data_IF_635287529412
#
_entry.id   IF_635287529412
#
_cell.length_a   1.000
_cell.length_b   1.000
_cell.length_c   1.000
_cell.angle_alpha   90.00
_cell.angle_beta   90.00
_cell.angle_gamma   90.00
#
_symmetry.space_group_name_H-M   'P 1'
#
loop_
_entity.id
_entity.type
_entity.pdbx_description
1 polymer ?
#
# COMPACT_ATOMS: atom_id res chain seq x y z
N UNK A 1 -35.33 5.22 -13.55
CA UNK A 1 -35.05 5.53 -11.97
C UNK A 1 -35.89 6.40 -11.42
N UNK A 2 -37.37 5.83 -10.70
CA UNK A 2 -37.88 7.49 -9.86
C UNK A 2 -36.81 8.25 -8.77
N UNK A 3 -37.45 9.49 -8.11
CA UNK A 3 -36.70 10.23 -7.22
C UNK A 3 -37.20 8.93 -5.68
N UNK A 4 -38.01 8.40 -5.76
CA UNK A 4 -38.70 7.76 -4.74
C UNK A 4 -37.46 6.31 -4.60
N UNK A 5 -37.12 5.85 -5.74
CA UNK A 5 -36.38 4.78 -5.93
C UNK A 5 -35.09 4.69 -5.41
N UNK A 6 -34.58 6.48 -5.35
CA UNK A 6 -33.40 6.78 -5.03
C UNK A 6 -33.36 7.05 -3.32
N UNK A 7 -34.86 7.34 -3.24
CA UNK A 7 -34.64 7.80 -1.35
C UNK A 7 -34.75 6.83 -0.65
N UNK A 8 -35.57 5.51 -1.08
CA UNK A 8 -35.85 4.39 -0.28
C UNK A 8 -34.43 3.85 -0.26
N UNK A 9 -33.80 3.36 -1.29
CA UNK A 9 -32.75 3.13 -1.38
C UNK A 9 -30.83 3.79 -0.18
N UNK A 10 -31.60 5.09 -0.62
CA UNK A 10 -30.49 5.37 0.61
C UNK A 10 -30.90 5.58 1.73
N UNK A 11 -32.33 5.64 2.20
CA UNK A 11 -32.81 5.38 3.60
C UNK A 11 -32.08 3.71 3.78
N UNK A 12 -32.00 3.11 3.44
CA UNK A 12 -31.46 1.54 3.47
C UNK A 12 -29.91 1.62 3.51
N UNK A 13 -29.38 2.63 2.90
CA UNK A 13 -28.12 2.27 2.97
C UNK A 13 -27.48 2.91 4.39
N UNK A 14 -28.30 4.08 4.75
CA UNK A 14 -28.14 5.07 5.84
C UNK A 14 -28.88 4.66 7.01
N UNK A 15 -29.92 3.37 7.09
CA UNK A 15 -30.39 2.78 8.73
C UNK A 15 -29.38 2.48 9.85
N UNK A 16 -28.32 2.15 9.39
CA UNK A 16 -27.10 2.44 10.64
C UNK A 16 -25.91 3.62 10.83
N UNK A 17 -25.97 4.03 9.89
CA UNK A 17 -25.34 5.21 10.35
C UNK A 17 -25.95 6.55 11.38
N UNK A 18 -25.63 6.41 12.58
CA UNK A 18 -25.65 7.06 13.40
C UNK A 18 -24.92 8.67 12.91
N UNK A 19 -25.48 9.81 13.00
CA UNK A 19 -25.18 11.02 12.37
C UNK A 19 -23.85 11.16 13.15
N UNK A 20 -22.57 11.31 13.14
CA UNK A 20 -21.47 11.35 13.53
C UNK A 20 -21.02 13.06 13.72
N UNK A 21 -20.81 13.58 14.73
CA UNK A 21 -20.35 14.96 15.05
C UNK A 21 -19.57 15.39 14.69
N UNK A 22 -19.44 16.11 13.78
CA UNK A 22 -18.27 16.70 12.75
C UNK A 22 -17.09 17.16 14.01
N UNK A 23 -17.76 17.42 15.27
CA UNK A 23 -16.74 17.68 16.33
C UNK A 23 -15.66 15.86 16.31
N UNK A 24 -16.43 14.83 16.88
CA UNK A 24 -15.74 13.57 16.72
C UNK A 24 -15.39 13.09 15.55
N UNK A 25 -15.53 13.48 14.17
CA UNK A 25 -14.91 13.22 12.94
C UNK A 25 -13.09 14.09 13.08
N UNK A 26 -13.32 15.61 13.26
CA UNK A 26 -12.38 16.57 13.27
C UNK A 26 -11.57 15.63 14.15
N UNK A 27 -11.59 15.40 15.44
CA UNK A 27 -11.08 14.75 16.88
C UNK A 27 -10.31 13.53 16.08
N UNK A 28 -11.08 12.64 15.89
CA UNK A 28 -10.42 11.68 15.30
C UNK A 28 -9.35 11.67 14.21
N UNK A 29 -9.83 12.94 13.17
CA UNK A 29 -8.79 12.98 11.91
C UNK A 29 -7.59 13.52 12.76
N UNK A 30 -7.62 14.40 13.41
CA UNK A 30 -6.39 14.82 14.54
C UNK A 30 -5.28 13.94 14.82
N UNK A 31 -6.05 13.09 15.62
CA UNK A 31 -5.61 12.07 15.87
C UNK A 31 -4.96 10.92 15.13
N UNK A 32 -5.50 10.84 14.05
CA UNK A 32 -5.01 9.77 12.83
C UNK A 32 -3.66 10.63 12.44
N UNK A 33 -4.04 12.24 11.83
CA UNK A 33 -2.49 12.47 11.98
C UNK A 33 -1.54 12.85 12.68
N UNK A 34 -1.65 12.79 14.05
CA UNK A 34 -0.20 12.70 15.06
C UNK A 34 -0.24 11.74 15.11
N UNK A 35 -1.28 10.57 14.69
CA UNK A 35 -0.48 9.22 15.38
C UNK A 35 0.40 8.59 13.62
N UNK A 36 0.17 9.25 12.55
CA UNK A 36 1.03 9.11 11.56
C UNK A 36 2.30 10.15 11.82
N UNK A 37 2.61 10.96 11.50
CA UNK A 37 3.65 11.80 12.59
C UNK A 37 4.57 11.35 13.41
N UNK A 38 4.08 10.07 14.28
CA UNK A 38 4.94 9.61 15.51
C UNK A 38 5.34 8.33 15.03
N UNK A 39 4.04 7.67 14.55
CA UNK A 39 4.05 6.32 13.50
C UNK A 39 5.52 6.73 12.56
N UNK A 40 5.37 7.20 11.39
CA UNK A 40 6.34 7.72 10.67
C UNK A 40 7.29 8.28 10.81
N UNK A 41 7.94 8.52 12.50
CA UNK A 41 9.31 8.91 13.04
C UNK A 41 10.12 7.59 13.28
N UNK A 42 9.01 6.99 13.82
CA UNK A 42 9.80 5.58 14.58
C UNK A 42 9.89 4.39 13.74
N UNK A 43 9.00 4.67 12.64
CA UNK A 43 9.26 3.44 11.15
C UNK A 43 10.54 3.89 10.42
N UNK A 44 10.80 5.16 10.38
CA UNK A 44 12.01 5.69 9.84
C UNK A 44 13.16 5.70 10.64
N UNK A 45 13.17 5.44 11.99
CA UNK A 45 14.33 5.00 13.07
C UNK A 45 14.56 4.08 13.14
N UNK A 46 13.20 2.90 13.00
CA UNK A 46 14.02 1.49 13.06
C UNK A 46 14.26 1.06 11.37
N UNK A 47 13.60 1.84 10.25
CA UNK A 47 14.32 1.73 8.94
C UNK A 47 15.68 1.86 9.13
N UNK A 48 16.50 2.62 9.87
CA UNK A 48 17.85 2.84 9.84
C UNK A 48 18.83 2.55 11.07
N UNK A 49 18.21 1.64 11.52
CA UNK A 49 18.57 0.60 12.53
C UNK A 49 19.04 -0.37 11.84
N UNK A 50 17.92 -1.13 11.31
CA UNK A 50 17.84 -1.97 10.40
C UNK A 50 19.69 -2.01 9.15
N UNK A 51 19.19 -1.22 8.82
CA UNK A 51 20.41 -0.93 7.64
C UNK A 51 21.50 -0.39 7.88
N UNK A 52 21.82 0.67 9.08
CA UNK A 52 23.41 0.96 10.01
C UNK A 52 23.87 0.32 10.71
N UNK A 53 23.09 -0.57 11.75
CA UNK A 53 23.21 -0.88 13.06
C UNK A 53 23.77 -2.56 13.02
N UNK A 54 22.09 -3.24 11.99
CA UNK A 54 22.42 -4.66 11.91
C UNK A 54 23.04 -4.85 10.47
N UNK A 55 23.28 -4.13 9.92
CA UNK A 55 23.79 -3.89 8.22
C UNK A 55 22.34 -5.40 7.74
N UNK A 56 21.65 -5.43 7.86
CA UNK A 56 20.06 -5.48 7.09
C UNK A 56 20.22 -5.00 5.47
N UNK A 57 20.05 -5.88 4.65
CA UNK A 57 19.93 -5.77 3.13
C UNK A 57 18.51 -4.62 3.16
N UNK A 58 19.04 -3.61 2.64
CA UNK A 58 17.82 -2.19 2.45
C UNK A 58 16.67 -2.52 1.81
N UNK A 59 16.82 -3.90 0.84
CA UNK A 59 15.16 -3.89 0.21
C UNK A 59 14.82 -4.97 1.37
N UNK A 60 15.41 -6.11 2.04
CA UNK A 60 14.59 -6.45 3.06
C UNK A 60 14.11 -6.00 4.08
N UNK A 61 15.04 -5.17 4.62
CA UNK A 61 14.25 -3.86 5.36
C UNK A 61 13.08 -3.07 4.50
N UNK A 62 13.59 -2.81 3.18
CA UNK A 62 11.41 -2.24 2.62
C UNK A 62 10.69 -3.26 2.71
N UNK A 63 10.67 -4.81 2.51
CA UNK A 63 9.78 -5.61 2.85
C UNK A 63 9.20 -5.76 3.98
N UNK A 64 10.26 -5.51 4.77
CA UNK A 64 9.43 -5.57 6.71
C UNK A 64 8.41 -4.61 7.01
N UNK A 65 9.76 -3.28 6.31
CA UNK A 65 7.87 -2.06 6.71
C UNK A 65 6.99 -2.42 5.72
N UNK A 66 6.85 -2.75 4.39
CA UNK A 66 5.78 -2.88 3.15
C UNK A 66 4.61 -3.77 4.17
N UNK A 67 5.49 -4.77 5.13
CA UNK A 67 3.96 -5.79 5.72
C UNK A 67 3.55 -4.74 6.91
N UNK A 68 4.63 -4.01 7.74
CA UNK A 68 3.71 -3.04 8.49
C UNK A 68 2.85 -1.89 7.54
N UNK A 69 3.15 -1.07 6.73
CA UNK A 69 2.32 -0.65 5.60
C UNK A 69 0.85 -1.16 5.36
N UNK A 70 0.99 -2.46 5.19
CA UNK A 70 -0.51 -2.93 4.74
C UNK A 70 -0.84 -3.77 6.05
N UNK A 71 -0.55 -3.47 7.34
CA UNK A 71 -1.49 -4.24 8.51
C UNK A 71 -3.00 -3.98 8.64
N UNK A 72 -3.13 -2.68 7.81
CA UNK A 72 -4.48 -2.54 8.15
C UNK A 72 -5.47 -3.13 6.92
N UNK A 73 -4.68 -3.55 5.98
CA UNK A 73 -5.63 -3.92 4.70
C UNK A 73 -5.34 -5.38 4.55
N UNK A 74 -4.10 -6.16 5.51
CA UNK A 74 -3.92 -7.56 5.99
C UNK A 74 -5.84 -7.53 6.54
N UNK A 75 -5.50 -7.25 8.20
CA UNK A 75 -6.83 -6.91 9.12
C UNK A 75 -8.43 -6.90 8.05
N UNK A 76 -8.58 -6.38 7.01
CA UNK A 76 -9.85 -6.16 6.52
C UNK A 76 -9.90 -7.11 5.26
N UNK A 77 -8.87 -7.47 4.85
CA UNK A 77 -8.98 -8.98 3.87
C UNK A 77 -9.80 -10.38 5.16
N UNK A 78 -9.16 -10.20 5.81
CA UNK A 78 -9.30 -11.07 6.87
C UNK A 78 -10.87 -11.37 6.89
N UNK A 79 -11.31 -10.31 7.86
CA UNK A 79 -12.47 -10.32 8.41
C UNK A 79 -13.55 -10.45 6.99
N UNK A 80 -13.08 -9.57 5.90
CA UNK A 80 -14.23 -10.06 4.52
C UNK A 80 -14.42 -11.22 4.08
N UNK A 81 -12.90 -12.05 4.14
CA UNK A 81 -12.77 -13.92 4.15
C UNK A 81 -13.49 -14.27 4.70
N UNK A 82 -13.79 -13.97 6.00
CA UNK A 82 -14.26 -14.87 7.30
C UNK A 82 -15.92 -14.70 6.98
N UNK A 83 -16.05 -13.68 6.42
CA UNK A 83 -17.40 -13.16 6.13
C UNK A 83 -17.87 -14.08 4.99
N UNK A 84 -16.99 -15.16 4.43
CA UNK A 84 -17.45 -14.99 2.68
C UNK A 84 -17.42 -13.81 1.50
N UNK A 85 -17.12 -12.16 1.95
CA UNK A 85 -17.40 -11.55 0.99
C UNK A 85 -16.12 -11.19 0.24
N UNK A 86 -16.19 -12.04 -0.79
CA UNK A 86 -14.75 -12.27 -1.62
C UNK A 86 -14.62 -11.11 -2.26
N UNK A 87 -15.68 -10.50 -3.18
CA UNK A 87 -15.70 -9.23 -3.69
C UNK A 87 -15.15 -8.19 -3.42
N UNK A 88 -16.00 -8.15 -1.46
CA UNK A 88 -15.37 -6.98 -1.22
C UNK A 88 -13.68 -7.02 -0.81
N UNK A 89 -13.52 -8.09 -0.57
CA UNK A 89 -11.71 -8.66 0.16
C UNK A 89 -10.73 -8.02 -1.17
N UNK A 90 -11.74 -8.79 -2.25
CA UNK A 90 -10.94 -7.96 -3.60
C UNK A 90 -10.79 -6.78 -4.29
N UNK A 91 -11.92 -6.02 -3.98
CA UNK A 91 -12.16 -4.42 -3.71
C UNK A 91 -11.14 -3.74 -3.35
N UNK A 92 -11.31 -4.27 -1.97
CA UNK A 92 -10.17 -3.63 -0.93
C UNK A 92 -9.05 -3.75 -1.45
N UNK A 93 -8.27 -4.73 -1.51
CA UNK A 93 -7.15 -5.37 -2.25
C UNK A 93 -6.63 -4.14 -3.09
N UNK A 94 -7.80 -4.02 -4.29
CA UNK A 94 -7.18 -3.50 -5.71
C UNK A 94 -6.94 -2.07 -5.18
N UNK A 95 -8.26 -1.59 -4.55
CA UNK A 95 -7.97 -0.22 -4.12
C UNK A 95 -6.46 0.37 -3.26
N UNK A 96 -6.35 -0.28 -2.61
CA UNK A 96 -4.90 -0.27 -2.15
C UNK A 96 -4.02 -0.13 -2.66
N UNK A 97 -3.83 -1.67 -3.28
CA UNK A 97 -2.82 -1.48 -4.41
C UNK A 97 -2.53 -0.19 -5.67
N UNK A 98 -3.63 0.33 -6.19
CA UNK A 98 -3.78 1.33 -7.12
C UNK A 98 -3.69 2.48 -6.48
N UNK A 99 -4.18 2.53 -4.44
CA UNK A 99 -3.70 3.61 -4.20
C UNK A 99 -2.16 4.12 -4.08
N UNK A 100 -1.65 3.12 -3.74
CA UNK A 100 0.32 3.12 -3.19
C UNK A 100 0.47 3.56 -4.91
N UNK A 101 0.18 3.13 -5.55
CA UNK A 101 0.90 3.40 -6.96
C UNK A 101 0.70 5.15 -7.64
N UNK A 102 -0.70 5.39 -7.56
CA UNK A 102 -0.85 6.06 -8.14
C UNK A 102 -1.23 7.71 -7.63
N UNK A 103 -1.13 7.49 -6.14
CA UNK A 103 -1.92 8.53 -5.17
C UNK A 103 -0.34 8.58 -3.91
N UNK A 104 -0.17 7.27 -3.13
CA UNK A 104 0.85 7.50 -2.13
C UNK A 104 2.36 7.68 -2.75
N UNK A 105 2.80 7.35 -3.80
CA UNK A 105 4.27 7.17 -4.51
C UNK A 105 4.33 8.28 -5.02
N UNK A 106 3.30 9.12 -5.68
CA UNK A 106 3.65 10.19 -6.42
C UNK A 106 3.62 11.26 -5.38
N UNK A 107 2.68 11.45 -4.83
CA UNK A 107 2.50 12.34 -3.34
C UNK A 107 4.03 12.50 -2.23
N UNK A 108 4.19 11.21 -2.47
CA UNK A 108 5.79 11.35 -1.45
C UNK A 108 7.02 11.70 -2.25
N UNK A 109 6.38 10.96 -3.60
CA UNK A 109 7.80 11.93 -4.20
C UNK A 109 7.52 13.54 -4.53
N UNK A 110 6.67 13.98 -4.61
CA UNK A 110 6.34 15.32 -4.50
C UNK A 110 7.00 16.05 -3.26
N UNK A 111 6.17 15.29 -2.22
CA UNK A 111 6.84 15.76 -0.44
C UNK A 111 8.33 16.10 -0.84
N UNK A 112 9.28 14.79 -0.89
CA UNK A 112 10.97 15.05 -1.31
C UNK A 112 10.92 16.47 -2.54
N UNK A 113 10.44 16.58 -3.56
CA UNK A 113 11.19 17.68 -4.78
C UNK A 113 10.64 18.70 -3.70
N UNK A 114 9.57 19.20 -3.14
CA UNK A 114 9.17 20.34 -2.31
C UNK A 114 10.25 20.37 -1.45
N UNK A 115 10.38 19.67 -0.43
CA UNK A 115 11.30 19.44 0.63
C UNK A 115 12.65 19.92 0.28
N UNK A 116 13.41 19.16 -1.05
CA UNK A 116 15.02 19.34 -2.05
C UNK A 116 14.54 21.03 -2.00
N UNK A 117 13.49 21.32 -2.89
CA UNK A 117 13.63 22.61 -3.27
C UNK A 117 13.49 23.53 -2.72
N UNK A 118 13.05 23.37 -1.42
CA UNK A 118 12.63 24.84 -0.27
C UNK A 118 13.64 24.93 0.85
N UNK A 119 13.84 23.59 1.53
CA UNK A 119 14.67 22.88 2.59
C UNK A 119 16.04 22.53 2.32
N UNK A 120 15.98 21.97 1.67
CA UNK A 120 17.49 21.36 1.71
C UNK A 120 17.92 21.63 0.02
N UNK A 121 18.28 22.33 -0.34
CA UNK A 121 18.56 22.76 -1.87
C UNK A 121 20.17 21.96 -2.01
N UNK A 122 20.98 21.52 -1.67
CA UNK A 122 22.16 21.08 -1.35
C UNK A 122 21.88 19.37 -1.69
N UNK A 123 20.37 19.01 -1.23
CA UNK A 123 20.62 17.15 -0.85
C UNK A 123 21.23 16.48 -2.55
N UNK A 124 21.91 16.00 -2.37
CA UNK A 124 22.56 15.68 -3.69
C UNK A 124 21.91 14.07 -4.39
N UNK A 125 21.21 13.96 -3.82
CA UNK A 125 20.26 12.70 -4.35
C UNK A 125 18.96 13.04 -4.89
N UNK A 126 18.83 12.27 -6.27
CA UNK A 126 17.14 12.41 -6.47
C UNK A 126 16.20 11.38 -5.85
N UNK A 127 15.09 11.67 -5.56
CA UNK A 127 13.42 11.33 -5.01
C UNK A 127 13.94 9.80 -4.81
N UNK A 128 13.73 9.74 -6.21
CA UNK A 128 14.45 8.12 -6.71
C UNK A 128 15.85 8.14 -7.35
N UNK A 129 16.41 6.97 -7.24
CA UNK A 129 17.97 6.63 -7.21
C UNK A 129 17.66 5.98 -8.60
N UNK A 130 17.88 5.99 -9.60
CA UNK A 130 17.98 4.89 -10.77
C UNK A 130 19.31 3.88 -10.11
N UNK A 131 18.46 2.80 -9.89
CA UNK A 131 19.15 1.89 -9.35
C UNK A 131 18.63 0.25 -9.84
N UNK A 132 19.77 -0.28 -10.22
CA UNK A 132 19.05 -1.85 -10.60
C UNK A 132 17.88 -2.67 -9.96
N UNK A 133 17.91 -2.31 -8.83
CA UNK A 133 16.25 -3.03 -7.78
C UNK A 133 15.48 -2.18 -8.09
N UNK A 134 15.50 -0.37 -8.24
CA UNK A 134 14.24 0.42 -8.68
C UNK A 134 13.87 -0.09 -10.43
N UNK A 135 14.72 -0.03 -10.88
CA UNK A 135 14.77 -0.61 -12.44
C UNK A 135 13.47 -2.24 -12.19
N UNK A 136 14.29 -3.13 -11.39
CA UNK A 136 13.36 -4.55 -11.29
C UNK A 136 12.25 -4.15 -10.77
N UNK A 137 12.02 -3.58 -9.95
CA UNK A 137 10.61 -3.12 -8.94
C UNK A 137 9.95 -2.42 -9.60
N UNK A 138 10.44 -1.59 -10.84
CA UNK A 138 9.19 -1.19 -11.62
C UNK A 138 8.87 -2.19 -12.67
N UNK A 139 9.83 -2.87 -13.29
CA UNK A 139 9.58 -3.77 -14.51
C UNK A 139 8.76 -4.89 -14.06
N UNK A 140 9.00 -5.18 -12.72
CA UNK A 140 7.90 -6.52 -12.12
C UNK A 140 6.46 -5.64 -11.34
N UNK A 141 6.76 -4.73 -11.28
CA UNK A 141 5.05 -3.87 -11.31
C UNK A 141 4.01 -4.53 -12.39
N UNK A 142 4.55 -4.58 -13.61
CA UNK A 142 3.96 -5.06 -14.67
C UNK A 142 3.21 -6.10 -14.68
N UNK A 143 3.82 -7.41 -14.55
CA UNK A 143 3.03 -8.65 -14.53
C UNK A 143 2.16 -9.11 -13.14
N UNK A 144 2.94 -7.85 -11.60
CA UNK A 144 2.03 -8.69 -10.99
C UNK A 144 0.39 -7.88 -10.78
N UNK A 145 0.22 -6.64 -11.60
CA UNK A 145 -0.76 -5.81 -12.37
C UNK A 145 -1.42 -6.44 -13.53
N UNK A 146 -0.58 -6.93 -13.87
CA UNK A 146 -1.29 -7.58 -15.27
C UNK A 146 -2.24 -8.92 -14.59
N UNK A 147 -1.76 -9.44 -13.91
CA UNK A 147 -2.25 -10.74 -13.11
C UNK A 147 -3.38 -10.39 -12.37
N UNK A 148 -3.09 -9.18 -11.98
CA UNK A 148 -4.45 -8.69 -11.08
C UNK A 148 -5.19 -8.64 -11.65
N UNK A 149 -5.43 -7.80 -12.35
CA UNK A 149 -6.18 -6.95 -13.70
C UNK A 149 -6.69 -8.52 -14.44
N UNK A 150 -6.06 -9.67 -14.79
CA UNK A 150 -6.88 -10.34 -15.31
C UNK A 150 -7.83 -11.21 -14.31
N UNK A 151 -7.15 -10.92 -13.04
CA UNK A 151 -8.19 -11.92 -11.83
C UNK A 151 -9.23 -10.82 -11.76
N UNK A 152 -9.65 -9.79 -11.52
CA UNK A 152 -10.50 -9.35 -11.35
C UNK A 152 -11.62 -9.01 -12.94
N UNK A 153 -11.10 -9.64 -14.04
CA UNK A 153 -11.90 -9.69 -15.15
C UNK A 153 -12.38 -11.05 -15.37
N UNK A 154 -11.73 -12.09 -15.08
CA UNK A 154 -12.53 -13.13 -14.69
C UNK A 154 -13.18 -13.43 -13.69
N UNK A 155 -14.49 -13.09 -13.35
CA UNK A 155 -15.30 -13.27 -12.10
C UNK A 155 -14.79 -14.43 -11.54
N UNK A 156 -14.08 -14.16 -10.02
CA UNK A 156 -14.06 -14.55 -9.32
C UNK A 156 -14.06 -16.02 -8.57
N UNK A 157 -12.80 -16.99 -9.87
CA UNK A 157 -12.75 -18.04 -9.34
C UNK A 157 -10.91 -17.77 -9.42
N UNK A 158 -10.58 -17.80 -8.25
CA UNK A 158 -9.28 -17.69 -7.85
C UNK A 158 -9.08 -18.78 -7.49
N UNK A 159 -8.29 -19.94 -8.70
CA UNK A 159 -8.06 -20.77 -8.40
C UNK A 159 -6.78 -21.53 -7.38
N UNK A 160 -6.94 -22.58 -6.73
CA UNK A 160 -5.65 -22.98 -6.29
C UNK A 160 -4.54 -22.89 -7.13
N UNK A 161 -4.73 -22.76 -8.15
CA UNK A 161 -3.39 -22.75 -9.00
C UNK A 161 -2.67 -21.17 -9.22
N UNK A 162 -3.63 -20.19 -9.63
CA UNK A 162 -3.72 -19.01 -9.50
C UNK A 162 -3.07 -18.12 -8.68
N UNK A 163 -3.24 -18.95 -6.97
CA UNK A 163 -2.71 -18.34 -5.62
C UNK A 163 -1.51 -19.23 -5.57
N UNK A 164 -0.75 -20.23 -6.74
CA UNK A 164 0.48 -20.40 -6.08
C UNK A 164 1.10 -20.19 -7.28
N UNK A 165 0.55 -19.43 -8.16
CA UNK A 165 1.62 -19.16 -9.57
C UNK A 165 1.80 -17.53 -9.00
N UNK A 166 0.46 -16.51 -8.39
CA UNK A 166 1.38 -15.38 -7.90
C UNK A 166 1.64 -15.37 -6.25
N UNK A 167 1.71 -16.52 -5.59
CA UNK A 167 2.92 -16.71 -4.64
C UNK A 167 4.30 -17.20 -5.07
N UNK A 168 4.27 -17.63 -5.99
CA UNK A 168 5.62 -18.27 -6.92
C UNK A 168 6.23 -17.18 -7.49
N UNK A 169 5.51 -16.05 -8.45
CA UNK A 169 5.85 -15.17 -8.82
C UNK A 169 6.78 -14.19 -7.57
N UNK A 170 5.69 -13.69 -6.24
CA UNK A 170 5.99 -13.15 -5.58
C UNK A 170 7.46 -13.44 -4.61
N UNK A 171 7.56 -14.84 -4.24
CA UNK A 171 8.26 -15.30 -3.44
C UNK A 171 9.78 -15.27 -4.57
N UNK A 172 9.53 -15.08 -5.95
CA UNK A 172 11.28 -15.70 -6.91
C UNK A 172 11.05 -13.93 -6.78
N UNK A 173 10.49 -12.93 -7.47
CA UNK A 173 11.05 -11.35 -6.89
C UNK A 173 11.63 -11.36 -5.75
N UNK A 174 10.80 -11.53 -4.72
CA UNK A 174 11.53 -11.10 -3.12
C UNK A 174 13.30 -11.71 -2.93
N UNK A 175 13.28 -12.99 -3.42
CA UNK A 175 14.93 -13.48 -3.57
C UNK A 175 15.54 -12.94 -4.41
N UNK A 176 14.98 -12.75 -5.74
CA UNK A 176 16.07 -11.64 -6.83
C UNK A 176 16.01 -10.51 -6.14
N UNK A 177 15.19 -9.25 -6.00
CA UNK A 177 15.58 -8.58 -4.91
C UNK A 177 16.25 -8.12 -3.81
N UNK A 178 16.11 -9.25 -2.97
CA UNK A 178 16.90 -9.44 -1.94
C UNK A 178 18.45 -10.11 -2.38
N UNK A 179 18.76 -10.72 -3.20
CA UNK A 179 20.34 -11.00 -3.80
C UNK A 179 20.86 -10.24 -4.55
N UNK A 180 19.76 -9.28 -5.35
CA UNK A 180 20.97 -8.64 -6.60
C UNK A 180 20.50 -7.34 -6.28
N UNK A 181 19.36 -6.58 -5.86
CA UNK A 181 18.45 -5.58 -5.23
C UNK A 181 19.55 -4.82 -4.08
N UNK A 182 20.38 -5.90 -3.02
CA UNK A 182 20.77 -5.00 -2.14
C UNK A 182 22.26 -5.04 -2.38
N UNK A 183 23.15 -5.00 -3.44
CA UNK A 183 24.40 -4.97 -3.81
C UNK A 183 24.76 -3.51 -3.59
N UNK A 184 25.33 -2.75 -2.35
CA UNK A 184 25.24 -1.22 -2.05
C UNK A 184 26.50 -1.43 -3.10
N UNK A 185 26.58 -0.38 -3.90
CA UNK A 185 27.88 0.64 -4.71
C UNK A 185 27.96 1.60 -4.15
#
# INVERSE_FOLDING_TARGET
>A
MSAKDIEERLDIVYENIKPGSFATIAVLFMAGVVGAFIGGHEISQFASVMISDLQINPILTALILAVFAGMSEYVILWQSHRKQEYGIALANAFGGITQVMFLVLPYTLLGIAVYQSFFNPTHPDLPLQFSLSNIFLLLFLFPTFYTLSSLLEEDHTLGNLDTIIMTGIFLFLIVLLVTYGGSVG
#
